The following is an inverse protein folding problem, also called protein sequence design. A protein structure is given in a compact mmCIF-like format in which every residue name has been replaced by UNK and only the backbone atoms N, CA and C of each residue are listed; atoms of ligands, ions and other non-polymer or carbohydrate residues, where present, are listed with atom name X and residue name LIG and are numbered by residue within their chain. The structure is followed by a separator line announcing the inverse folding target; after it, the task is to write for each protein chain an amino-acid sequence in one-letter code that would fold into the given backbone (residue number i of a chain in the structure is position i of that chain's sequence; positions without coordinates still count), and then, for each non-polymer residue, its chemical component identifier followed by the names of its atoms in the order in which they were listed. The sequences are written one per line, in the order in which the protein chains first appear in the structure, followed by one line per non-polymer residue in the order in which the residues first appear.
data_IF_384593540963
#
_entry.id   IF_384593540963
#
_cell.length_a   1.000
_cell.length_b   1.000
_cell.length_c   1.000
_cell.angle_alpha   90.00
_cell.angle_beta   90.00
_cell.angle_gamma   90.00
#
_symmetry.space_group_name_H-M   'P 1'
#
loop_
_entity.id
_entity.type
_entity.pdbx_description
1 polymer ?
#
# COMPACT_ATOMS: atom_id res chain seq x y z
N UNK A 1 -20.34 -11.97 5.64
CA UNK A 1 -20.14 -11.05 4.79
C UNK A 1 -19.84 -9.35 5.76
N UNK A 2 -18.34 -9.33 5.80
CA UNK A 2 -17.75 -7.99 6.14
C UNK A 2 -16.93 -7.30 5.64
N UNK A 3 -16.93 -5.70 5.69
CA UNK A 3 -16.08 -4.84 4.98
C UNK A 3 -15.30 -3.99 6.01
N UNK A 4 -14.38 -4.43 6.04
CA UNK A 4 -13.46 -3.53 7.12
C UNK A 4 -12.19 -2.68 6.51
N UNK A 5 -11.88 -1.51 7.22
CA UNK A 5 -10.41 -0.94 7.02
C UNK A 5 -9.05 -1.43 7.59
N UNK A 6 -8.10 -1.92 7.34
CA UNK A 6 -7.31 -1.96 8.07
C UNK A 6 -5.80 -1.79 7.27
N UNK A 7 -5.00 -1.51 7.67
CA UNK A 7 -3.60 -1.58 7.30
C UNK A 7 -2.21 -2.62 7.35
N UNK A 8 -3.32 -3.65 7.68
CA UNK A 8 -2.65 -5.04 7.82
C UNK A 8 -2.08 -5.45 9.84
N UNK A 9 -1.98 -4.82 10.38
CA UNK A 9 -1.56 -4.35 11.68
C UNK A 9 -2.82 -3.74 12.48
N UNK A 10 -3.77 -2.95 12.30
CA UNK A 10 -4.80 -2.33 13.11
C UNK A 10 -6.00 -2.56 11.81
N UNK A 11 -7.37 -2.56 12.66
CA UNK A 11 -8.40 -2.31 12.18
C UNK A 11 -9.32 -0.85 12.48
N UNK A 12 -9.90 -0.20 11.56
CA UNK A 12 -10.49 0.97 12.34
C UNK A 12 -11.88 0.38 12.53
N UNK A 13 -12.14 1.11 13.82
CA UNK A 13 -13.66 0.74 14.83
C UNK A 13 -13.84 2.31 14.53
N UNK A 14 -15.40 2.53 15.46
CA UNK A 14 -15.57 3.72 16.12
C UNK A 14 -16.16 3.49 18.09
N UNK A 15 -15.28 4.28 18.41
CA UNK A 15 -15.70 4.34 19.88
C UNK A 15 -16.91 4.45 20.49
N UNK A 16 -17.69 4.15 21.69
CA UNK A 16 -18.82 5.29 22.00
C UNK A 16 -19.58 6.04 21.49
N UNK A 17 -18.40 7.39 21.42
CA UNK A 17 -19.05 8.90 20.98
C UNK A 17 -18.76 8.93 19.59
N UNK A 18 -19.06 8.11 18.88
CA UNK A 18 -18.25 7.90 16.90
C UNK A 18 -17.52 7.97 16.36
N UNK A 19 -16.15 8.55 17.10
CA UNK A 19 -14.43 8.53 16.89
C UNK A 19 -13.89 7.46 16.63
N UNK A 20 -13.13 7.97 15.56
CA UNK A 20 -12.56 6.64 14.31
C UNK A 20 -11.11 6.47 15.69
N UNK A 21 -11.17 4.78 15.95
CA UNK A 21 -9.92 4.61 16.68
C UNK A 21 -9.43 3.06 16.02
N UNK A 22 -8.47 2.67 16.61
CA UNK A 22 -7.58 1.80 16.23
C UNK A 22 -8.10 0.52 16.74
N UNK A 23 -7.76 -0.53 16.35
CA UNK A 23 -8.03 -2.40 16.92
C UNK A 23 -7.48 -3.24 16.74
N UNK A 24 -6.36 -4.00 17.42
CA UNK A 24 -5.69 -4.84 17.15
C UNK A 24 -6.51 -5.99 16.54
N UNK A 25 -7.82 -6.30 16.75
CA UNK A 25 -8.62 -7.44 17.10
C UNK A 25 -9.28 -7.09 16.03
N UNK A 26 -9.77 -8.09 14.58
CA UNK A 26 -10.40 -8.29 13.77
C UNK A 26 -12.49 -8.33 14.21
N UNK A 27 -12.44 -8.84 15.04
CA UNK A 27 -13.41 -9.05 15.57
C UNK A 27 -14.11 -7.79 15.93
N UNK A 28 -13.50 -6.47 16.76
CA UNK A 28 -13.63 -5.73 17.11
C UNK A 28 -13.85 -4.46 16.28
N UNK A 29 -13.41 -4.61 14.48
CA UNK A 29 -13.57 -4.20 13.59
C UNK A 29 -14.91 -3.19 13.30
N UNK A 30 -14.83 -2.51 12.94
CA UNK A 30 -16.18 -1.82 12.41
C UNK A 30 -16.56 -2.59 11.16
N UNK A 31 -17.59 -3.29 10.69
CA UNK A 31 -18.32 -3.42 9.81
C UNK A 31 -18.74 -2.46 8.92
N UNK A 32 -18.18 -2.19 7.49
CA UNK A 32 -18.76 -1.25 6.94
C UNK A 32 -19.97 -0.91 5.90
N UNK A 33 -20.35 -2.38 5.84
CA UNK A 33 -20.78 -3.21 5.10
C UNK A 33 -20.76 -3.06 3.31
N UNK A 34 -20.01 -1.82 2.91
CA UNK A 34 -19.89 -1.75 1.51
C UNK A 34 -18.60 -1.28 1.32
N UNK A 35 -17.81 -1.58 0.13
CA UNK A 35 -16.61 -0.86 -0.03
C UNK A 35 -16.75 0.87 0.00
N UNK A 36 -17.74 1.24 -0.81
CA UNK A 36 -17.93 2.58 -0.81
C UNK A 36 -17.85 3.67 0.82
N UNK A 37 -18.35 2.54 1.41
CA UNK A 37 -18.36 3.57 2.95
C UNK A 37 -17.66 3.14 3.77
N UNK A 38 -16.46 2.23 3.21
CA UNK A 38 -15.20 2.32 3.69
C UNK A 38 -13.97 3.53 3.14
N UNK A 39 -14.42 3.69 1.74
CA UNK A 39 -14.14 4.88 0.90
C UNK A 39 -14.54 6.02 1.55
N UNK A 40 -15.42 6.16 1.81
CA UNK A 40 -16.08 7.64 2.39
C UNK A 40 -15.54 7.39 3.90
N UNK A 41 -15.20 6.64 4.69
CA UNK A 41 -14.53 6.54 5.53
C UNK A 41 -13.25 6.79 5.88
N UNK A 42 -12.04 6.50 4.74
CA UNK A 42 -10.95 7.24 4.87
C UNK A 42 -11.18 8.32 4.34
N UNK A 43 -11.66 8.91 3.01
CA UNK A 43 -11.67 10.08 2.52
C UNK A 43 -12.15 11.45 3.59
N UNK A 44 -12.85 10.95 4.41
CA UNK A 44 -13.26 11.64 5.53
C UNK A 44 -12.22 12.03 6.39
N UNK A 45 -12.10 11.15 7.31
CA UNK A 45 -10.78 10.88 7.96
C UNK A 45 -9.17 10.75 7.96
N UNK A 46 -8.96 11.80 6.77
CA UNK A 46 -7.10 10.95 6.43
C UNK A 46 -6.09 10.87 7.10
N UNK A 47 -6.25 11.65 8.07
CA UNK A 47 -4.38 11.49 8.94
C UNK A 47 -5.55 10.49 10.14
N UNK A 48 -6.14 9.58 10.21
CA UNK A 48 -6.41 8.61 10.80
C UNK A 48 -6.65 7.20 10.22
N UNK A 49 -7.00 7.14 8.78
CA UNK A 49 -6.90 6.33 7.74
C UNK A 49 -5.58 6.39 6.65
N UNK A 50 -4.83 7.34 6.70
CA UNK A 50 -3.77 7.13 5.79
C UNK A 50 -3.32 5.61 5.87
N UNK A 51 -2.69 5.12 4.55
CA UNK A 51 -2.25 3.84 4.75
C UNK A 51 -3.26 2.16 5.03
N UNK A 52 -4.84 3.12 5.69
CA UNK A 52 -5.97 1.75 5.27
C UNK A 52 -6.40 1.74 4.15
N UNK A 53 -6.76 0.19 3.94
CA UNK A 53 -7.12 -0.48 2.64
C UNK A 53 -8.60 -1.11 2.83
N UNK A 54 -9.89 -1.32 2.45
CA UNK A 54 -10.61 -2.04 2.75
C UNK A 54 -10.29 -4.04 2.49
N UNK A 55 -10.67 -4.72 3.55
CA UNK A 55 -10.56 -6.17 2.91
C UNK A 55 -12.10 -6.63 3.04
N UNK A 56 -12.33 -7.79 2.36
CA UNK A 56 -14.17 -8.29 2.14
C UNK A 56 -13.32 -9.79 3.23
N UNK A 57 -13.80 -9.76 4.35
CA UNK A 57 -13.48 -10.86 4.87
C UNK A 57 -13.98 -12.33 4.53
N UNK A 58 -15.26 -12.31 3.61
CA UNK A 58 -15.52 -13.40 2.65
C UNK A 58 -14.29 -13.83 2.03
N UNK A 59 -14.42 -12.96 1.12
CA UNK A 59 -12.68 -13.04 -0.23
C UNK A 59 -12.02 -13.06 0.71
N UNK A 60 -11.26 -13.12 1.78
CA UNK A 60 -10.27 -12.91 2.39
C UNK A 60 -9.91 -14.10 2.75
N UNK A 61 -11.05 -15.44 3.04
CA UNK A 61 -10.79 -17.10 3.35
C UNK A 61 -10.93 -17.45 2.13
N UNK A 62 -11.16 -16.93 1.10
CA UNK A 62 -11.21 -17.98 -0.55
C UNK A 62 -9.71 -17.61 -1.14
N UNK A 63 -9.11 -18.95 -1.68
CA UNK A 63 -7.78 -18.63 -2.70
C UNK A 63 -8.63 -17.90 -3.70
N UNK A 64 -7.36 -16.72 -3.52
CA UNK A 64 -7.57 -15.61 -4.42
C UNK A 64 -7.23 -15.94 -5.86
N UNK A 65 -7.84 -16.21 -6.73
CA UNK A 65 -7.15 -16.53 -7.94
C UNK A 65 -6.89 -15.06 -8.94
N UNK A 66 -5.36 -15.02 -9.30
CA UNK A 66 -5.00 -13.67 -9.67
C UNK A 66 -6.13 -13.81 -12.14
N UNK A 67 -6.13 -12.69 -11.80
CA UNK A 67 -7.19 -12.82 -13.01
C UNK A 67 -6.00 -12.14 -14.56
N UNK A 68 -6.33 -12.59 -15.57
CA UNK A 68 -5.76 -12.19 -16.92
C UNK A 68 -6.29 -10.48 -16.80
N UNK A 69 -5.38 -9.42 -17.08
CA UNK A 69 -5.40 -8.30 -17.87
C UNK A 69 -5.39 -8.56 -19.03
N UNK A 70 -6.02 -7.84 -19.91
CA UNK A 70 -5.75 -7.61 -21.24
C UNK A 70 -5.12 -6.19 -21.56
N UNK A 71 -4.05 -6.53 -22.72
CA UNK A 71 -3.40 -5.05 -23.56
C UNK A 71 -4.07 -3.78 -23.43
N UNK A 72 -5.63 -3.65 -23.27
CA UNK A 72 -6.48 -2.38 -23.10
C UNK A 72 -6.39 -1.89 -21.62
N UNK A 73 -6.44 -3.11 -20.83
CA UNK A 73 -6.99 -2.34 -19.59
C UNK A 73 -5.09 -2.42 -18.89
N UNK A 74 -4.65 -3.02 -19.16
CA UNK A 74 -2.73 -3.07 -19.07
C UNK A 74 -2.38 -1.28 -19.55
N UNK A 75 -2.90 -1.12 -20.35
CA UNK A 75 -2.55 0.35 -21.33
C UNK A 75 -2.88 1.51 -20.81
N UNK A 76 -4.71 1.25 -19.80
CA UNK A 76 -5.24 2.15 -18.98
C UNK A 76 -4.23 2.78 -17.71
N UNK A 77 -3.29 1.18 -17.11
CA UNK A 77 -3.22 1.30 -15.83
C UNK A 77 -1.94 2.40 -15.75
N UNK A 78 -1.10 1.65 -17.32
CA UNK A 78 0.54 2.64 -17.57
C UNK A 78 0.40 4.02 -18.13
N UNK A 79 -1.19 4.38 -18.65
CA UNK A 79 -0.80 6.10 -18.74
C UNK A 79 -1.60 6.41 -17.48
N UNK A 80 -1.87 6.02 -16.51
CA UNK A 80 -2.09 6.81 -15.23
C UNK A 80 -0.68 7.25 -14.98
N UNK A 81 0.24 6.13 -14.87
CA UNK A 81 1.68 6.18 -14.43
C UNK A 81 2.02 7.63 -14.75
N UNK A 82 1.98 7.69 -16.02
CA UNK A 82 2.77 8.51 -16.74
C UNK A 82 3.82 7.75 -17.85
N UNK A 83 3.64 6.13 -17.99
CA UNK A 83 4.84 5.26 -18.17
C UNK A 83 5.72 5.29 -17.33
N UNK A 84 5.54 5.42 -16.24
CA UNK A 84 6.16 5.17 -14.53
C UNK A 84 6.13 4.40 -14.40
N UNK A 85 7.06 3.63 -13.41
CA UNK A 85 7.43 3.17 -11.97
C UNK A 85 6.57 3.64 -11.07
N UNK A 86 5.25 2.99 -9.72
CA UNK A 86 4.94 3.68 -9.04
C UNK A 86 5.14 3.73 -7.55
N UNK A 87 6.61 3.15 -8.01
CA UNK A 87 7.54 2.59 -6.89
C UNK A 87 8.89 3.31 -6.61
N UNK A 88 9.35 3.97 -7.63
CA UNK A 88 10.47 4.45 -8.09
C UNK A 88 10.95 5.73 -9.29
N UNK A 89 9.98 5.79 -9.49
CA UNK A 89 9.67 6.94 -10.76
C UNK A 89 11.07 6.32 -12.24
N UNK A 90 11.32 5.31 -12.27
CA UNK A 90 11.78 5.16 -13.09
C UNK A 90 10.92 4.97 -14.97
N UNK A 91 11.26 5.81 -15.72
CA UNK A 91 10.52 5.05 -16.79
C UNK A 91 10.81 3.85 -17.61
N UNK A 92 9.43 3.09 -17.48
CA UNK A 92 8.92 2.56 -18.45
C UNK A 92 8.24 2.25 -19.65
N UNK A 93 8.60 1.50 -20.78
CA UNK A 93 8.02 0.87 -22.10
C UNK A 93 7.08 0.22 -21.17
N UNK A 94 5.96 0.28 -22.22
CA UNK A 94 4.32 -0.64 -22.03
C UNK A 94 5.19 -1.86 -21.66
N UNK A 95 5.68 -2.92 -22.68
CA UNK A 95 6.09 -3.95 -22.68
C UNK A 95 6.80 -4.29 -21.58
N UNK A 96 7.85 -3.35 -20.82
CA UNK A 96 8.37 -3.99 -19.61
C UNK A 96 7.67 -3.24 -18.07
N UNK A 97 6.55 -2.87 -18.41
CA UNK A 97 5.59 -2.79 -17.24
C UNK A 97 5.36 -4.30 -16.76
N UNK A 98 5.37 -4.53 -15.49
CA UNK A 98 4.70 -5.54 -15.01
C UNK A 98 3.31 -4.92 -13.99
N UNK A 99 2.46 -5.18 -13.66
CA UNK A 99 1.28 -5.28 -12.43
C UNK A 99 1.52 -5.51 -11.00
N UNK A 100 1.71 -4.58 -10.20
CA UNK A 100 1.56 -5.05 -8.67
C UNK A 100 0.45 -4.51 -8.53
N UNK A 101 -0.12 -5.26 -7.04
CA UNK A 101 -0.96 -5.33 -6.65
C UNK A 101 -0.59 -4.22 -5.04
N UNK A 102 -1.26 -2.96 -4.93
CA UNK A 102 -0.54 -2.27 -3.83
C UNK A 102 -0.86 -2.43 -3.02
N UNK A 103 -2.12 -3.18 -2.31
CA UNK A 103 -2.51 -4.35 -1.42
C UNK A 103 -1.84 -5.62 -1.82
N UNK A 104 -0.98 -7.03 -1.10
CA UNK A 104 -0.86 -8.12 -1.99
C UNK A 104 -2.41 -8.69 -2.02
N UNK A 105 -2.34 -9.64 -2.50
CA UNK A 105 -3.28 -10.36 -2.40
C UNK A 105 -3.62 -10.97 -1.57
N UNK A 106 -2.13 -11.55 -1.22
CA UNK A 106 -2.57 -12.71 0.12
C UNK A 106 -2.45 -12.23 1.64
N UNK A 107 -2.59 -10.41 1.12
CA UNK A 107 -2.85 -9.88 2.76
C UNK A 107 -4.60 -9.41 2.83
N UNK A 108 -5.13 -9.58 1.61
CA UNK A 108 -6.79 -9.35 1.34
C UNK A 108 -6.81 -8.26 0.53
N UNK A 109 -6.02 -7.56 -0.85
CA UNK A 109 -6.31 -6.81 -1.48
C UNK A 109 -7.11 -7.44 -2.82
N UNK A 110 -7.32 -6.82 -3.18
CA UNK A 110 -8.85 -6.56 -4.27
C UNK A 110 -7.75 -7.21 -5.73
N UNK A 111 -8.59 -8.44 -6.49
CA UNK A 111 -8.01 -7.90 -7.82
C UNK A 111 -8.55 -7.37 -8.60
N UNK A 112 -8.07 -6.15 -8.79
CA UNK A 112 -9.19 -5.10 -9.58
C UNK A 112 -8.61 -4.17 -9.61
N UNK A 113 -9.08 -3.35 -10.74
CA UNK A 113 -8.06 -2.17 -11.85
C UNK A 113 -7.40 -0.77 -10.40
N UNK A 114 -8.43 -0.52 -9.35
CA UNK A 114 -8.08 0.23 -8.79
C UNK A 114 -7.09 -0.30 -7.61
N UNK A 115 -6.73 -1.46 -7.46
CA UNK A 115 -5.47 -1.88 -6.42
C UNK A 115 -4.28 -2.09 -7.42
N UNK A 116 -4.41 -2.08 -8.73
CA UNK A 116 -3.32 -2.12 -9.27
C UNK A 116 -2.13 -0.89 -9.94
N UNK A 117 -1.07 -1.01 -9.95
CA UNK A 117 0.02 0.03 -10.28
C UNK A 117 0.97 -0.65 -10.97
N UNK A 118 1.35 0.34 -11.86
CA UNK A 118 2.42 -0.02 -12.77
C UNK A 118 3.52 -0.29 -11.96
N UNK A 119 4.52 -1.09 -12.03
CA UNK A 119 5.94 -1.72 -11.72
C UNK A 119 6.97 -1.84 -12.39
N UNK A 120 8.17 -1.37 -12.52
CA UNK A 120 9.37 -2.55 -12.77
C UNK A 120 9.31 -3.46 -12.23
N UNK A 121 9.72 -4.66 -13.09
CA UNK A 121 10.02 -6.04 -12.32
C UNK A 121 10.83 -5.83 -10.87
N UNK A 122 11.93 -5.34 -10.97
CA UNK A 122 12.71 -5.48 -10.02
C UNK A 122 11.91 -4.70 -8.82
N UNK A 123 11.23 -3.50 -8.57
CA UNK A 123 10.47 -2.88 -7.56
C UNK A 123 9.34 -3.81 -7.36
N UNK A 124 8.72 -4.51 -8.46
CA UNK A 124 7.75 -5.46 -8.08
C UNK A 124 8.09 -6.48 -7.03
N UNK A 125 9.56 -7.63 -7.71
CA UNK A 125 10.19 -8.40 -6.76
C UNK A 125 10.49 -7.94 -5.44
N UNK A 126 11.25 -6.64 -5.36
CA UNK A 126 11.51 -6.05 -4.19
C UNK A 126 10.31 -5.39 -3.25
N UNK A 127 9.17 -5.19 -3.79
CA UNK A 127 7.75 -5.44 -2.59
C UNK A 127 7.41 -6.47 -2.47
N UNK A 128 7.02 -7.47 -3.40
CA UNK A 128 6.80 -8.80 -3.05
C UNK A 128 5.15 -8.51 -2.43
N UNK A 129 4.79 -9.52 -1.30
CA UNK A 129 3.83 -9.45 -0.65
C UNK A 129 4.05 -8.34 1.07
N UNK A 130 4.54 -6.81 0.20
CA UNK A 130 4.92 -6.21 1.21
C UNK A 130 3.95 -4.63 1.23
N UNK A 131 2.90 -4.38 2.54
CA UNK A 131 2.16 -3.49 2.27
C UNK A 131 2.86 -2.12 2.02
N UNK A 132 2.08 -1.45 1.39
CA UNK A 132 2.98 0.28 0.89
C UNK A 132 3.83 0.65 2.21
N UNK A 133 3.00 0.53 3.55
CA UNK A 133 3.20 1.70 4.62
C UNK A 133 4.62 0.69 5.08
N UNK A 134 4.61 -0.39 5.47
CA UNK A 134 5.69 -1.71 5.62
C UNK A 134 7.02 -1.32 4.79
N UNK A 135 6.91 -1.26 3.02
CA UNK A 135 7.45 -1.18 2.43
C UNK A 135 7.89 0.35 2.75
N UNK A 136 7.81 1.25 2.67
CA UNK A 136 8.34 2.51 2.80
C UNK A 136 9.07 2.73 4.14
N UNK A 137 8.88 2.05 4.80
CA UNK A 137 9.49 1.67 6.50
C UNK A 137 11.08 0.29 6.03
N UNK A 138 10.46 -0.09 5.00
CA UNK A 138 12.22 -0.98 4.33
C UNK A 138 12.74 -0.08 4.14
N UNK A 139 12.42 0.74 3.06
CA UNK A 139 13.25 1.69 2.18
C UNK A 139 13.86 2.78 3.60
N UNK A 140 13.63 3.20 3.90
CA UNK A 140 13.84 4.31 5.29
C UNK A 140 15.06 3.45 5.82
N UNK A 141 14.46 2.56 6.53
CA UNK A 141 15.75 1.33 7.15
C UNK A 141 17.06 1.04 6.46
N UNK A 142 16.89 1.09 4.77
CA UNK A 142 17.97 0.35 3.98
C UNK A 142 18.79 1.86 3.91
N UNK A 143 17.81 3.37 3.86
CA UNK A 143 18.71 4.30 3.24
C UNK A 143 19.27 4.70 4.45
N UNK A 144 18.94 5.06 5.99
CA UNK A 144 19.58 5.33 7.24
C UNK A 144 20.75 4.24 7.32
N UNK A 145 20.56 2.94 7.37
CA UNK A 145 21.64 1.88 7.63
C UNK A 145 22.74 1.98 6.40
N UNK A 146 22.48 2.12 4.94
CA UNK A 146 23.43 2.66 3.96
C UNK A 146 24.20 4.00 4.03
N UNK A 147 23.57 5.18 4.58
CA UNK A 147 24.11 6.14 4.75
C UNK A 147 25.04 6.05 5.79
N UNK A 148 24.64 5.63 7.12
CA UNK A 148 25.41 5.47 8.09
C UNK A 148 27.06 4.70 7.72
N UNK A 149 27.16 3.66 6.84
CA UNK A 149 28.03 3.20 6.56
C UNK A 149 28.92 3.35 5.27
N UNK A 150 28.19 4.45 4.85
CA UNK A 150 28.99 5.51 3.58
C UNK A 150 29.52 6.83 3.85
N UNK A 151 28.61 7.35 4.93
CA UNK A 151 29.10 8.81 5.07
C UNK A 151 28.93 9.32 6.51
N UNK A 152 30.25 8.55 6.84
CA UNK A 152 30.74 9.14 8.03
C UNK A 152 31.38 10.37 8.17
N UNK A 153 31.93 10.72 6.91
CA UNK A 153 32.39 12.30 6.38
C UNK A 153 31.61 12.90 5.44
N UNK A 154 30.41 13.01 5.01
CA UNK A 154 29.63 13.80 4.44
C UNK A 154 28.54 14.74 5.35
N UNK A 155 28.97 15.62 5.50
CA UNK A 155 27.76 16.55 6.46
C UNK A 155 26.12 17.07 5.96
N UNK A 156 25.93 16.87 4.51
CA UNK A 156 24.84 16.74 4.01
C UNK A 156 24.03 15.43 4.46
N UNK A 157 24.52 14.25 3.91
CA UNK A 157 24.37 13.33 4.33
C UNK A 157 23.76 12.75 5.95
N UNK A 158 24.88 13.13 6.59
CA UNK A 158 24.48 13.13 8.50
C UNK A 158 23.19 14.24 8.53
N UNK A 159 22.46 15.41 7.77
CA UNK A 159 21.88 15.96 8.18
C UNK A 159 20.41 15.39 7.69
N UNK A 160 20.53 15.11 6.50
CA UNK A 160 19.53 13.77 6.06
C UNK A 160 19.19 13.07 6.35
N UNK A 161 20.25 12.52 7.51
CA UNK A 161 19.92 10.57 8.02
C UNK A 161 19.29 11.13 9.35
N UNK A 162 19.54 12.37 10.04
CA UNK A 162 19.06 12.81 11.26
C UNK A 162 17.46 13.25 10.58
N UNK A 163 17.15 13.78 9.89
CA UNK A 163 16.13 14.50 9.62
C UNK A 163 15.02 13.06 9.25
N UNK A 164 15.41 12.70 8.79
CA UNK A 164 14.41 10.95 8.53
C UNK A 164 14.60 10.22 9.33
N UNK A 165 15.41 10.30 10.53
CA UNK A 165 15.14 9.27 11.37
C UNK A 165 14.12 9.70 12.11
N UNK A 166 13.82 10.94 12.22
CA UNK A 166 12.99 11.68 13.38
C UNK A 166 11.65 12.19 12.40
N UNK A 167 10.75 11.44 11.22
CA UNK A 167 9.82 11.05 10.49
C UNK A 167 9.12 9.88 11.03
#
# INVERSE_FOLDING_TARGET
MAILLTNGKFYIAHNRTGAVIKVADIEQAQDFYSVERAINQRNKTPGKCAGYYYIDTEKYKAKIKRKSYSDEERKIIYNKSGGRCELCGQRLLFEDMTLDHIVPLSLGGEDSMENLQTACYACNQFKSNILPDDFMDRIIKIFLYQTENKCSKDMKLKIIHKLVEAL
#
